data_IF_564710283968
#
_entry.id   IF_564710283968
#
_cell.length_a   1.000
_cell.length_b   1.000
_cell.length_c   1.000
_cell.angle_alpha   90.00
_cell.angle_beta   90.00
_cell.angle_gamma   90.00
#
_symmetry.space_group_name_H-M   'P 1'
#
loop_
_entity.id
_entity.type
_entity.pdbx_description
1 polymer ?
#
# COMPACT_ATOMS: atom_id res chain seq x y z
N UNK A 1 -29.16 3.66 32.83
CA UNK A 1 -27.40 3.56 32.45
C UNK A 1 -27.40 4.49 31.81
N UNK A 2 -27.10 6.27 31.51
CA UNK A 2 -26.97 6.85 30.38
C UNK A 2 -26.39 7.11 29.28
N UNK A 3 -26.65 7.33 28.65
CA UNK A 3 -26.83 7.58 26.83
C UNK A 3 -25.16 7.80 27.05
N UNK A 4 -24.72 8.70 27.75
CA UNK A 4 -22.92 8.77 27.67
C UNK A 4 -22.56 7.14 28.05
N UNK A 5 -22.70 7.11 28.94
CA UNK A 5 -21.58 5.93 29.30
C UNK A 5 -21.79 4.64 28.08
N UNK A 6 -23.10 4.50 27.79
CA UNK A 6 -22.94 3.36 26.35
C UNK A 6 -22.12 3.80 25.34
N UNK A 7 -21.77 5.54 25.30
CA UNK A 7 -21.41 5.83 23.66
C UNK A 7 -19.94 5.45 24.30
N UNK A 8 -19.73 5.83 25.39
CA UNK A 8 -18.02 5.42 25.62
C UNK A 8 -17.88 3.81 25.98
N UNK A 9 -18.53 3.35 26.19
CA UNK A 9 -18.55 1.50 26.28
C UNK A 9 -18.44 0.93 24.58
N UNK A 10 -19.28 1.64 24.27
CA UNK A 10 -19.00 1.27 22.25
C UNK A 10 -17.91 1.79 21.68
N UNK A 11 -17.39 3.03 21.67
CA UNK A 11 -15.87 3.49 21.76
C UNK A 11 -14.63 2.84 22.16
N UNK A 12 -14.61 2.46 23.18
CA UNK A 12 -13.78 1.52 23.75
C UNK A 12 -13.80 -0.11 23.50
N UNK A 13 -15.23 -0.60 23.21
CA UNK A 13 -14.69 -1.90 22.34
C UNK A 13 -14.39 -1.41 21.20
N UNK A 14 -14.63 -0.85 20.20
CA UNK A 14 -14.69 -0.40 18.41
C UNK A 14 -12.22 -0.15 18.54
N UNK A 15 -12.22 0.54 19.80
CA UNK A 15 -10.55 1.25 19.66
C UNK A 15 -10.18 -0.41 20.39
N UNK A 16 -10.66 -1.38 20.97
CA UNK A 16 -9.79 -3.05 21.52
C UNK A 16 -10.10 -3.36 20.13
N UNK A 17 -11.56 -3.84 19.30
CA UNK A 17 -10.85 -4.30 17.67
C UNK A 17 -10.29 -3.75 17.08
N UNK A 18 -10.11 -2.63 16.77
CA UNK A 18 -9.13 -2.23 15.59
C UNK A 18 -7.64 -2.30 15.86
N UNK A 19 -7.58 -1.99 17.20
CA UNK A 19 -6.42 -2.60 17.41
C UNK A 19 -5.74 -4.00 17.67
N UNK A 20 -6.57 -4.90 17.73
CA UNK A 20 -6.78 -6.13 17.14
C UNK A 20 -6.44 -6.57 16.08
N UNK A 21 -7.00 -6.19 15.39
CA UNK A 21 -6.73 -6.30 14.01
C UNK A 21 -5.34 -6.03 13.61
N UNK A 22 -5.18 -4.62 13.82
CA UNK A 22 -4.06 -3.92 13.21
C UNK A 22 -2.90 -5.16 13.81
N UNK A 23 -3.08 -5.45 15.33
CA UNK A 23 -1.78 -6.39 15.69
C UNK A 23 -1.86 -7.48 14.83
N UNK A 24 -2.91 -8.28 14.60
CA UNK A 24 -3.27 -9.14 13.40
C UNK A 24 -2.80 -9.52 12.59
N UNK A 25 -2.30 -8.08 11.45
CA UNK A 25 -1.72 -7.85 10.24
C UNK A 25 -0.26 -7.78 10.85
N UNK A 26 0.38 -7.50 11.95
CA UNK A 26 1.55 -6.67 12.00
C UNK A 26 2.05 -8.48 12.31
N UNK A 27 1.24 -9.01 12.71
CA UNK A 27 1.57 -10.52 12.84
C UNK A 27 1.50 -11.55 11.55
N UNK A 28 1.32 -11.49 10.89
CA UNK A 28 0.66 -11.87 9.22
C UNK A 28 -0.31 -12.82 9.61
N UNK A 29 -1.52 -12.70 10.41
CA UNK A 29 -2.82 -13.89 10.36
C UNK A 29 -3.45 -13.27 9.92
N UNK A 30 -3.32 -13.02 8.57
CA UNK A 30 -4.40 -11.97 7.52
C UNK A 30 -5.47 -12.98 7.47
N UNK A 31 -6.32 -13.78 7.97
CA UNK A 31 -7.06 -14.56 7.47
C UNK A 31 -8.29 -14.28 8.72
N UNK A 32 -7.05 -14.11 10.10
CA UNK A 32 -7.69 -13.88 11.21
C UNK A 32 -8.22 -12.72 11.54
N UNK A 33 -7.48 -11.65 10.57
CA UNK A 33 -7.69 -10.60 10.74
C UNK A 33 -9.04 -9.99 10.28
N UNK A 34 -9.39 -10.56 8.53
CA UNK A 34 -9.86 -10.35 7.67
C UNK A 34 -11.52 -10.90 8.47
N UNK A 35 -11.14 -11.90 9.39
CA UNK A 35 -12.64 -12.97 9.80
C UNK A 35 -12.91 -11.82 10.84
N UNK A 36 -11.96 -10.80 11.87
CA UNK A 36 -12.45 -10.36 13.26
C UNK A 36 -13.44 -8.96 12.02
N UNK A 37 -12.81 -8.33 11.20
CA UNK A 37 -13.32 -7.31 10.71
C UNK A 37 -14.39 -7.26 9.63
N UNK A 38 -14.66 -8.88 9.53
CA UNK A 38 -15.97 -9.05 9.03
C UNK A 38 -16.89 -9.16 9.98
N UNK A 39 -16.61 -10.49 10.78
CA UNK A 39 -17.27 -10.60 11.95
C UNK A 39 -18.08 -9.19 13.55
N UNK A 40 -16.99 -7.84 13.01
CA UNK A 40 -17.58 -6.28 13.23
C UNK A 40 -18.02 -5.55 12.28
N UNK A 41 -18.23 -6.09 10.96
CA UNK A 41 -18.75 -5.05 9.87
C UNK A 41 -19.82 -4.49 10.65
N UNK A 42 -19.66 -3.25 10.05
CA UNK A 42 -20.44 -1.80 10.25
C UNK A 42 -19.80 -1.00 8.89
N UNK A 43 -21.26 -0.66 7.82
CA UNK A 43 -21.21 0.05 6.86
C UNK A 43 -20.93 2.05 7.37
N UNK A 44 -20.76 2.04 8.66
CA UNK A 44 -20.81 3.37 8.55
C UNK A 44 -19.70 3.72 9.51
N UNK A 45 -18.51 2.28 9.50
CA UNK A 45 -17.17 2.40 10.53
C UNK A 45 -16.55 2.62 9.50
N UNK A 46 -15.76 4.19 9.43
CA UNK A 46 -14.90 4.14 8.44
C UNK A 46 -13.68 3.90 8.90
N UNK A 47 -13.48 3.58 9.78
CA UNK A 47 -12.15 2.75 10.79
C UNK A 47 -12.19 1.04 10.43
N UNK A 48 -13.16 0.74 10.56
CA UNK A 48 -13.11 -0.71 10.19
C UNK A 48 -13.51 -0.73 8.20
N UNK A 49 -14.24 0.28 7.75
CA UNK A 49 -14.11 -0.19 6.24
C UNK A 49 -13.06 -0.46 5.37
N UNK A 50 -11.60 0.30 6.19
CA UNK A 50 -10.36 0.84 5.39
C UNK A 50 -9.79 -0.38 5.63
N UNK A 51 -9.67 -1.42 7.26
CA UNK A 51 -8.91 -2.15 7.53
C UNK A 51 -9.63 -3.44 7.08
N UNK A 52 -10.81 -3.37 6.67
CA UNK A 52 -11.68 -4.95 5.95
C UNK A 52 -10.90 -4.85 4.54
N UNK A 53 -11.30 -3.20 3.49
CA UNK A 53 -9.93 -3.28 2.66
C UNK A 53 -8.60 -3.28 2.56
N UNK A 54 -8.39 -3.52 3.60
CA UNK A 54 -6.65 -4.03 3.70
C UNK A 54 -6.52 -5.36 4.16
N UNK A 55 -7.15 -5.75 4.55
CA UNK A 55 -7.65 -7.44 4.93
C UNK A 55 -7.73 -8.00 3.88
N UNK A 56 -8.50 -7.66 2.68
CA UNK A 56 -8.49 -8.21 1.27
C UNK A 56 -7.43 -8.16 0.67
N UNK A 57 -6.57 -6.97 0.94
CA UNK A 57 -5.38 -6.40 0.22
C UNK A 57 -4.48 -7.76 0.43
N UNK A 58 -4.38 -7.35 1.89
CA UNK A 58 -3.24 -8.27 1.99
C UNK A 58 -3.53 -9.89 2.03
N UNK A 59 -3.98 -10.34 1.95
CA UNK A 59 -4.03 -11.88 1.43
C UNK A 59 -4.22 -11.95 0.03
N UNK A 60 -4.66 -10.94 -0.85
CA UNK A 60 -4.09 -11.20 -2.38
C UNK A 60 -2.86 -10.77 -2.60
N UNK A 61 -2.14 -10.08 -1.93
CA UNK A 61 -0.62 -10.06 -2.22
C UNK A 61 -0.08 -11.64 -1.73
N UNK A 62 -0.11 -11.89 -0.63
CA UNK A 62 0.53 -13.35 -0.33
C UNK A 62 0.23 -14.29 -1.22
N UNK A 63 -0.59 -14.25 -2.69
CA UNK A 63 -0.80 -15.35 -3.64
C UNK A 63 -0.60 -15.17 -4.79
N UNK A 64 0.52 -15.84 -5.45
CA UNK A 64 1.09 -16.09 -6.68
C UNK A 64 -0.18 -16.72 -7.66
N UNK A 65 -1.41 -16.85 -7.27
CA UNK A 65 -2.67 -16.91 -7.90
C UNK A 65 -3.38 -16.13 -8.22
N UNK A 66 -3.52 -15.96 -9.66
CA UNK A 66 -4.13 -14.18 -10.29
C UNK A 66 -5.63 -14.37 -9.68
N UNK A 67 -6.14 -15.67 -9.97
CA UNK A 67 -7.48 -15.35 -9.58
C UNK A 67 -8.02 -15.34 -8.30
N UNK A 68 -7.36 -15.22 -7.25
CA UNK A 68 -7.46 -15.31 -6.08
C UNK A 68 -6.78 -13.50 -5.67
N UNK A 69 -5.72 -13.28 -6.06
CA UNK A 69 -5.80 -12.45 -5.94
C UNK A 69 -7.04 -10.75 -6.89
N UNK A 70 -7.65 -11.56 -8.23
CA UNK A 70 -8.18 -10.76 -8.20
C UNK A 70 -9.60 -10.67 -7.44
N UNK A 71 -10.22 -11.94 -7.18
CA UNK A 71 -11.28 -11.85 -6.49
C UNK A 71 -11.31 -11.28 -5.25
N UNK A 72 -9.83 -11.22 -4.28
CA UNK A 72 -9.63 -10.34 -3.33
C UNK A 72 -9.79 -8.57 -3.51
N UNK A 73 -9.48 -8.52 -4.31
CA UNK A 73 -8.64 -6.97 -4.85
C UNK A 73 -10.44 -6.86 -5.05
N UNK A 74 -10.88 -7.48 -5.69
CA UNK A 74 -12.62 -7.08 -6.19
C UNK A 74 -13.37 -6.43 -5.05
N UNK A 75 -13.16 -7.55 -3.95
CA UNK A 75 -13.81 -7.84 -2.86
C UNK A 75 -13.74 -6.34 -1.71
N UNK A 76 -12.48 -5.69 -2.14
CA UNK A 76 -11.93 -5.00 -1.01
C UNK A 76 -12.21 -3.49 -1.84
N UNK A 77 -12.51 -3.07 -2.97
CA UNK A 77 -13.35 -1.91 -3.28
C UNK A 77 -13.94 -1.55 -3.41
N UNK A 78 -14.97 -2.22 -3.43
CA UNK A 78 -16.69 -1.52 -2.57
C UNK A 78 -16.29 -0.96 -1.22
N UNK A 79 -15.40 -1.61 0.00
CA UNK A 79 -15.34 -0.92 1.17
C UNK A 79 -14.07 0.29 1.53
N UNK A 80 -13.20 0.08 0.74
CA UNK A 80 -12.44 1.41 0.32
C UNK A 80 -13.39 2.35 0.06
N UNK A 81 -14.31 2.48 -1.13
CA UNK A 81 -14.94 3.52 -1.72
C UNK A 81 -15.46 4.08 -0.52
N UNK A 82 -16.50 2.87 0.00
CA UNK A 82 -17.84 3.44 1.26
C UNK A 82 -16.93 3.89 2.22
N UNK A 83 -15.45 3.71 2.64
CA UNK A 83 -14.67 4.47 3.97
C UNK A 83 -14.50 6.23 3.21
N UNK A 84 -13.96 6.71 1.93
CA UNK A 84 -13.86 7.71 1.08
C UNK A 84 -15.20 8.23 1.42
N UNK A 85 -16.37 7.75 0.76
CA UNK A 85 -17.74 8.21 0.85
C UNK A 85 -18.17 8.87 2.51
N UNK A 86 -17.94 8.04 3.40
CA UNK A 86 -18.06 8.75 4.66
C UNK A 86 -17.33 9.71 5.00
N UNK A 87 -16.01 9.32 4.47
CA UNK A 87 -14.77 10.27 5.47
C UNK A 87 -14.21 10.61 4.19
N UNK A 88 -14.48 11.61 3.01
CA UNK A 88 -13.58 11.86 2.32
C UNK A 88 -11.78 12.80 3.14
N UNK A 89 -11.91 12.78 4.27
CA UNK A 89 -10.74 13.43 4.82
C UNK A 89 -9.62 12.16 5.92
N UNK A 90 -10.33 11.23 5.54
CA UNK A 90 -9.76 10.14 6.40
C UNK A 90 -8.59 9.86 5.55
N UNK A 91 -7.27 10.30 6.20
CA UNK A 91 -6.14 10.17 5.69
C UNK A 91 -5.83 8.39 5.48
N UNK A 92 -6.29 7.66 5.62
CA UNK A 92 -6.26 5.89 5.78
C UNK A 92 -7.20 5.82 4.56
N UNK A 93 -8.15 6.46 4.59
CA UNK A 93 -9.46 5.90 3.59
C UNK A 93 -8.97 6.33 2.14
N UNK A 94 -8.27 7.36 2.15
CA UNK A 94 -7.24 7.91 0.52
C UNK A 94 -6.29 6.78 0.19
N UNK A 95 -5.81 6.66 1.31
CA UNK A 95 -4.50 5.75 1.43
C UNK A 95 -4.80 4.47 0.75
N UNK A 96 -5.93 3.58 1.40
CA UNK A 96 -6.14 2.60 1.05
C UNK A 96 -7.23 2.21 -0.40
N UNK A 97 -7.74 3.13 -0.66
CA UNK A 97 -8.25 3.34 -2.15
C UNK A 97 -7.09 3.39 -3.21
N UNK A 98 -6.30 4.48 -2.92
CA UNK A 98 -5.76 4.39 -4.15
C UNK A 98 -4.18 3.14 -3.98
N UNK A 99 -4.20 2.16 -3.13
CA UNK A 99 -3.54 1.01 -3.31
C UNK A 99 -4.04 0.26 -3.93
N UNK A 100 -5.91 0.14 -3.10
CA UNK A 100 -6.56 -1.12 -4.04
C UNK A 100 -7.14 -0.75 -5.39
N UNK A 101 -7.47 1.25 -6.36
CA UNK A 101 -7.13 1.02 -7.59
C UNK A 101 -5.68 1.03 -7.77
N UNK A 102 -4.84 0.77 -7.50
CA UNK A 102 -3.35 1.00 -8.15
C UNK A 102 -3.45 -0.62 -8.55
N UNK A 103 -3.61 -1.57 -7.60
CA UNK A 103 -3.58 -3.06 -7.36
C UNK A 103 -4.91 -3.38 -8.66
N UNK A 104 -5.87 -3.06 -8.47
CA UNK A 104 -6.78 -3.56 -9.85
C UNK A 104 -6.54 -3.17 -11.07
N UNK A 105 -5.21 -1.86 -11.26
CA UNK A 105 -5.04 -1.40 -12.85
C UNK A 105 -3.92 -2.23 -13.15
N UNK A 106 -3.23 -2.89 -12.14
CA UNK A 106 -2.41 -3.81 -12.83
C UNK A 106 -2.86 -5.58 -12.74
N UNK A 107 -3.62 -5.37 -12.69
CA UNK A 107 -4.10 -6.89 -12.53
C UNK A 107 -5.57 -7.13 -14.14
N UNK A 108 -5.86 -5.79 -14.49
CA UNK A 108 -6.74 -5.63 -15.45
C UNK A 108 -6.13 -4.80 -17.01
N UNK A 109 -5.02 -4.90 -16.67
CA UNK A 109 -3.77 -4.83 -18.04
C UNK A 109 -3.65 -3.27 -18.20
N UNK A 110 -2.79 -2.92 -19.25
CA UNK A 110 -2.12 -1.73 -19.53
C UNK A 110 -2.97 -0.57 -19.62
N UNK A 111 -4.33 -0.40 -20.18
CA UNK A 111 -5.19 0.15 -20.36
C UNK A 111 -5.72 0.88 -19.41
N UNK A 112 -6.01 -0.16 -18.10
CA UNK A 112 -6.30 0.34 -16.79
C UNK A 112 -5.28 0.63 -15.88
N UNK A 113 -4.34 -0.03 -15.87
CA UNK A 113 -3.27 0.36 -15.28
C UNK A 113 -3.10 2.29 -15.38
N UNK A 114 -3.30 2.64 -16.37
CA UNK A 114 -3.22 3.93 -16.83
C UNK A 114 -4.01 4.78 -16.40
N UNK A 115 -5.32 3.92 -16.78
CA UNK A 115 -6.76 4.89 -16.16
C UNK A 115 -6.42 5.22 -14.21
N UNK A 116 -6.08 4.31 -14.18
CA UNK A 116 -6.37 4.33 -12.55
C UNK A 116 -4.96 4.96 -11.91
N UNK A 117 -3.82 5.39 -12.20
CA UNK A 117 -2.73 5.74 -11.70
C UNK A 117 -3.42 7.25 -11.83
N UNK A 118 -3.91 8.18 -12.45
CA UNK A 118 -4.11 9.48 -12.02
C UNK A 118 -5.02 9.64 -10.94
N UNK A 119 -6.15 8.13 -10.73
CA UNK A 119 -7.00 8.68 -9.10
C UNK A 119 -5.65 8.04 -8.18
N UNK A 120 -4.80 7.24 -8.34
CA UNK A 120 -3.72 6.66 -7.22
C UNK A 120 -3.08 7.72 -6.81
N UNK A 121 -2.19 8.45 -7.65
CA UNK A 121 -1.72 10.05 -7.59
C UNK A 121 -2.66 10.99 -7.02
N UNK A 122 -3.93 11.22 -7.37
CA UNK A 122 -4.58 11.86 -6.55
C UNK A 122 -4.98 12.04 -4.95
N UNK A 123 -5.26 10.48 -4.99
CA UNK A 123 -5.55 10.33 -3.96
C UNK A 123 -4.70 9.88 -2.76
N UNK A 124 -3.27 9.40 -3.24
CA UNK A 124 -2.18 9.39 -2.71
C UNK A 124 -1.75 10.43 -1.96
N UNK A 125 -1.45 11.47 -3.03
CA UNK A 125 -1.04 12.84 -2.51
C UNK A 125 -1.43 13.29 -1.53
N UNK A 126 -3.48 13.20 -1.56
CA UNK A 126 -4.28 13.91 -0.80
C UNK A 126 -4.41 12.90 0.90
N UNK A 127 -3.58 11.59 0.91
CA UNK A 127 -3.53 11.40 2.04
C UNK A 127 -2.42 11.35 2.61
N UNK A 128 -1.35 12.00 2.22
CA UNK A 128 0.30 12.56 2.49
C UNK A 128 -0.12 13.97 3.32
N UNK A 129 -1.24 14.72 2.13
CA UNK A 129 -1.55 15.99 3.04
C UNK A 129 -2.54 15.99 3.94
N UNK A 130 -2.83 14.93 4.71
CA UNK A 130 -3.46 14.58 5.42
C UNK A 130 -3.00 13.96 6.66
N UNK A 131 -1.76 12.89 6.22
CA UNK A 131 -1.60 12.70 7.61
C UNK A 131 0.27 11.77 6.56
N UNK A 132 1.14 13.10 6.81
CA UNK A 132 2.58 13.37 5.89
C UNK A 132 3.54 12.28 6.76
N UNK A 133 3.04 11.60 8.27
CA UNK A 133 3.58 10.59 8.97
C UNK A 133 2.74 9.53 8.75
N UNK A 134 2.29 9.40 7.47
CA UNK A 134 2.10 7.50 7.50
C UNK A 134 3.09 7.58 6.54
N UNK A 135 4.14 6.37 6.45
CA UNK A 135 4.99 5.63 5.80
C UNK A 135 4.48 4.44 4.88
N UNK A 136 3.13 4.04 5.01
CA UNK A 136 2.78 3.07 3.77
C UNK A 136 1.84 4.19 2.37
N UNK A 137 1.49 5.77 2.47
CA UNK A 137 1.71 6.81 2.04
C UNK A 137 3.00 7.24 0.74
N UNK A 138 3.77 7.11 1.76
CA UNK A 138 5.17 7.78 1.49
C UNK A 138 5.60 6.19 0.30
N UNK A 139 5.27 5.31 0.78
CA UNK A 139 5.60 3.74 -0.08
C UNK A 139 5.19 3.65 -1.44
N UNK A 140 3.63 4.12 -1.21
CA UNK A 140 2.29 4.04 -2.48
C UNK A 140 3.08 4.95 -3.18
N UNK A 141 3.22 6.32 -3.00
CA UNK A 141 3.97 7.36 -4.28
C UNK A 141 5.40 7.04 -4.62
N UNK A 142 6.07 6.18 -3.66
CA UNK A 142 7.56 5.40 -4.27
C UNK A 142 6.85 4.57 -5.26
N UNK A 143 6.08 3.67 -4.94
CA UNK A 143 5.71 2.22 -6.05
C UNK A 143 5.20 3.38 -7.32
N UNK A 144 4.18 4.08 -7.01
CA UNK A 144 3.64 5.02 -8.09
C UNK A 144 4.49 5.70 -9.26
N UNK A 145 5.45 6.03 -8.51
CA UNK A 145 6.67 6.83 -8.93
C UNK A 145 7.37 6.11 -9.87
N UNK A 146 7.64 4.89 -9.41
CA UNK A 146 8.84 3.98 -9.67
C UNK A 146 7.93 3.20 -10.99
N UNK A 147 6.36 2.88 -10.91
CA UNK A 147 6.07 2.17 -12.26
C UNK A 147 5.65 2.80 -13.32
N UNK A 148 5.44 3.95 -12.81
CA UNK A 148 5.06 5.34 -13.83
C UNK A 148 6.45 5.28 -14.78
N UNK A 149 8.25 5.54 -13.93
CA UNK A 149 8.87 5.94 -14.74
C UNK A 149 9.65 4.12 -15.91
N UNK A 150 9.38 3.12 -15.29
CA UNK A 150 9.22 1.82 -15.50
C UNK A 150 8.16 1.38 -17.02
N UNK A 151 7.49 2.45 -17.33
CA UNK A 151 6.87 2.31 -18.65
C UNK A 151 7.15 2.08 -19.72
N UNK A 152 7.03 0.73 -20.55
CA UNK A 152 7.56 0.76 -21.78
C UNK A 152 6.69 1.95 -22.80
N UNK A 153 7.85 1.99 -24.32
CA UNK A 153 7.39 3.30 -25.10
C UNK A 153 5.78 2.65 -25.06
N UNK A 154 5.60 1.68 -25.62
CA UNK A 154 3.72 1.32 -26.10
C UNK A 154 3.09 1.48 -24.88
N UNK A 155 3.25 1.76 -23.58
CA UNK A 155 2.52 1.74 -22.26
C UNK A 155 2.22 3.55 -22.49
N UNK A 156 3.59 4.35 -23.32
CA UNK A 156 3.35 5.61 -23.25
C UNK A 156 2.43 6.14 -23.81
N UNK A 157 2.57 5.23 -25.50
CA UNK A 157 2.25 5.32 -26.54
C UNK A 157 0.21 5.33 -26.64
N UNK A 158 0.17 4.67 -25.57
CA UNK A 158 -0.99 4.19 -24.89
C UNK A 158 -1.84 5.44 -24.15
N UNK A 159 -1.22 5.46 -23.37
CA UNK A 159 -1.56 6.86 -22.26
C UNK A 159 -1.43 8.08 -22.70
N UNK A 160 -0.83 8.71 -23.95
CA UNK A 160 -0.92 9.49 -24.60
C UNK A 160 -2.17 9.31 -25.48
N UNK A 161 -2.34 8.13 -25.83
CA UNK A 161 -3.71 8.21 -26.95
C UNK A 161 -5.20 8.04 -25.94
N UNK A 162 -5.16 8.28 -24.51
CA UNK A 162 -5.95 7.97 -24.06
C UNK A 162 -6.37 9.53 -23.24
N UNK A 163 -5.34 9.80 -23.01
CA UNK A 163 -5.07 11.13 -22.02
C UNK A 163 -4.53 12.27 -22.70
N UNK A 164 -4.45 13.14 -22.82
CA UNK A 164 -3.76 14.64 -23.33
C UNK A 164 -1.93 14.84 -22.76
N UNK A 165 -2.07 14.45 -21.41
CA UNK A 165 -1.20 14.54 -20.81
C UNK A 165 -0.63 13.36 -20.13
N UNK A 166 -0.08 12.35 -20.79
CA UNK A 166 -0.02 10.97 -19.57
C UNK A 166 0.94 11.20 -18.56
N UNK A 167 1.12 10.43 -17.25
CA UNK A 167 1.25 10.20 -15.99
C UNK A 167 2.60 10.29 -16.15
N UNK A 168 3.07 11.52 -15.38
CA UNK A 168 4.96 11.66 -15.26
C UNK A 168 5.45 11.24 -14.00
N UNK A 169 6.15 10.42 -13.82
CA UNK A 169 6.91 9.84 -12.72
C UNK A 169 8.37 9.44 -13.32
N UNK A 170 9.52 9.73 -12.00
CA UNK A 170 10.72 9.38 -11.99
C UNK A 170 11.35 8.44 -11.11
N UNK A 171 12.66 7.53 -11.55
CA UNK A 171 12.87 7.05 -10.27
C UNK A 171 13.75 7.74 -8.93
N UNK A 172 13.67 8.71 -9.50
CA UNK A 172 14.83 10.07 -8.44
C UNK A 172 13.52 10.50 -7.60
N UNK A 173 11.90 10.30 -8.30
CA UNK A 173 11.19 10.92 -6.99
C UNK A 173 10.55 9.66 -6.39
N UNK A 174 10.66 7.97 -6.72
CA UNK A 174 10.60 7.30 -6.50
C UNK A 174 11.25 6.82 -5.10
N UNK A 175 12.77 7.45 -5.32
CA UNK A 175 13.61 7.25 -4.24
C UNK A 175 13.45 8.02 -3.47
N UNK A 176 13.03 9.17 -3.44
CA UNK A 176 12.67 10.01 -2.51
C UNK A 176 11.73 10.00 -1.71
N UNK A 177 10.50 9.20 -2.18
CA UNK A 177 9.35 8.76 -1.66
C UNK A 177 9.73 7.71 -0.68
N UNK A 178 10.30 6.51 -0.92
CA UNK A 178 10.95 5.75 0.05
C UNK A 178 11.77 5.66 0.91
N UNK A 179 12.79 7.15 0.58
CA UNK A 179 13.54 7.78 1.53
C UNK A 179 12.25 8.58 2.71
N UNK A 180 11.40 9.15 2.75
CA UNK A 180 10.75 9.58 3.85
C UNK A 180 9.63 8.52 4.32
N UNK A 181 9.91 7.18 3.50
CA UNK A 181 8.99 5.97 4.62
C UNK A 181 9.83 5.61 5.01
N UNK A 182 11.22 5.57 4.90
CA UNK A 182 12.44 5.08 6.17
C UNK A 182 12.57 6.19 6.79
N UNK A 183 12.67 6.94 6.67
CA UNK A 183 12.59 8.04 7.97
C UNK A 183 11.30 8.00 8.83
N UNK A 184 10.30 7.67 8.60
CA UNK A 184 9.20 7.50 9.32
C UNK A 184 9.06 6.13 10.07
N UNK A 185 9.51 5.05 9.29
CA UNK A 185 9.35 3.68 10.08
C UNK A 185 10.66 3.11 9.13
N UNK A 186 11.74 3.16 9.87
CA UNK A 186 12.74 2.59 9.76
C UNK A 186 13.14 0.65 9.89
N UNK A 187 11.70 0.39 10.46
CA UNK A 187 11.98 -1.09 10.24
C UNK A 187 11.11 -2.42 8.94
N UNK A 188 10.15 -1.42 8.22
CA UNK A 188 9.65 -2.11 6.97
C UNK A 188 10.80 -2.34 6.33
N UNK A 189 11.36 -3.32 5.68
CA UNK A 189 12.07 -4.36 4.55
C UNK A 189 11.78 -3.19 3.56
N UNK A 190 10.22 -3.40 3.04
CA UNK A 190 9.24 -2.83 1.89
C UNK A 190 10.33 -1.65 1.66
N UNK A 191 10.24 -0.76 1.87
CA UNK A 191 10.94 0.84 1.91
C UNK A 191 12.38 0.20 1.19
N UNK A 192 13.19 -0.47 1.54
CA UNK A 192 14.77 -0.33 1.47
C UNK A 192 14.72 -1.11 -0.04
N UNK A 193 13.86 -2.54 -0.26
CA UNK A 193 14.10 -3.17 -1.14
C UNK A 193 13.51 -2.25 -2.29
N UNK A 194 12.60 -1.26 -1.98
CA UNK A 194 11.68 -0.64 -3.19
C UNK A 194 12.81 0.31 -3.48
N UNK A 195 13.17 1.41 -2.55
CA UNK A 195 14.40 1.87 -3.50
C UNK A 195 15.67 1.51 -3.59
N UNK A 196 15.98 0.19 -3.33
CA UNK A 196 17.11 -0.04 -4.17
C UNK A 196 16.93 -0.29 -5.38
N UNK A 197 16.00 -1.35 -5.87
CA UNK A 197 15.19 -1.18 -6.84
C UNK A 197 15.30 -0.02 -8.01
N UNK A 198 14.60 0.84 -6.95
CA UNK A 198 15.05 2.33 -7.85
C UNK A 198 16.07 2.84 -8.54
N UNK A 199 17.05 2.66 -7.40
CA UNK A 199 19.06 2.94 -7.54
C UNK A 199 19.13 1.91 -8.52
N UNK A 200 19.16 0.58 -8.63
CA UNK A 200 19.34 -0.38 -9.49
C UNK A 200 19.02 0.65 -10.94
N UNK A 201 17.61 0.83 -11.35
CA UNK A 201 17.17 1.45 -12.64
C UNK A 201 17.73 2.57 -12.98
N UNK A 202 18.42 3.24 -12.14
CA UNK A 202 19.43 4.49 -12.97
C UNK A 202 21.07 4.22 -12.27
N UNK A 203 20.97 3.20 -12.33
CA UNK A 203 22.67 2.59 -12.46
C UNK A 203 23.65 2.47 -10.88
N UNK A 204 22.90 3.46 -10.14
CA UNK A 204 23.67 4.04 -8.70
C UNK A 204 23.54 2.56 -7.40
N UNK A 205 24.39 1.65 -8.34
CA UNK A 205 24.51 0.48 -7.62
C UNK A 205 25.19 0.32 -6.55
N UNK A 206 26.06 0.97 -6.28
CA UNK A 206 26.70 1.58 -4.86
C UNK A 206 25.99 2.21 -3.61
N UNK A 207 25.26 2.89 -4.53
CA UNK A 207 24.17 3.45 -3.30
C UNK A 207 22.87 2.40 -2.86
N UNK A 208 22.65 1.48 -4.11
CA UNK A 208 21.61 0.24 -3.98
C UNK A 208 21.87 -0.72 -2.73
N UNK A 209 23.63 -1.44 -3.05
CA UNK A 209 23.93 -2.29 -2.11
C UNK A 209 24.36 -1.43 -0.74
N UNK A 210 24.66 -0.32 -0.50
CA UNK A 210 24.25 0.50 1.08
C UNK A 210 23.10 0.27 1.83
N UNK A 211 22.18 0.56 0.48
CA UNK A 211 20.40 0.83 1.40
C UNK A 211 19.95 -1.13 1.87
N UNK A 212 20.54 -2.20 1.04
CA UNK A 212 20.53 -3.81 1.71
C UNK A 212 21.13 -3.69 2.31
N UNK A 213 22.66 -3.39 2.84
CA UNK A 213 22.87 -3.62 3.77
C UNK A 213 22.22 -3.02 4.88
N UNK A 214 21.72 -1.93 4.69
CA UNK A 214 20.98 -1.04 6.39
C UNK A 214 20.04 -2.15 6.39
N UNK A 215 19.46 -2.64 5.26
CA UNK A 215 17.40 -3.75 5.53
C UNK A 215 18.34 -4.80 5.98
N UNK A 216 19.33 -5.29 5.88
CA UNK A 216 20.41 -6.52 6.62
C UNK A 216 20.11 -6.59 7.88
N UNK A 217 20.29 -5.35 8.66
CA UNK A 217 20.24 -5.16 9.97
C UNK A 217 18.85 -5.35 10.48
N UNK A 218 18.08 -5.63 9.98
CA UNK A 218 16.35 -4.92 10.52
C UNK A 218 15.98 -6.40 10.71
N UNK A 219 15.54 -6.48 11.94
CA UNK A 219 15.13 -8.14 12.68
C UNK A 219 13.92 -8.74 11.79
N UNK A 220 14.01 -9.78 11.49
CA UNK A 220 13.06 -10.32 10.74
C UNK A 220 12.01 -10.56 11.99
N UNK A 221 10.94 -10.49 11.54
CA UNK A 221 9.91 -10.73 12.82
C UNK A 221 8.85 -11.75 11.83
N UNK A 222 8.12 -11.87 10.92
CA UNK A 222 7.78 -12.98 10.26
C UNK A 222 7.90 -13.13 8.91
N UNK A 223 6.70 -14.53 8.15
CA UNK A 223 6.92 -15.01 6.75
C UNK A 223 7.22 -13.73 6.03
N UNK A 224 6.17 -13.29 6.23
CA UNK A 224 6.70 -11.78 4.91
C UNK A 224 7.78 -11.15 5.28
N UNK A 225 8.33 -10.60 6.00
CA UNK A 225 9.88 -10.37 6.54
C UNK A 225 10.56 -11.32 5.57
N UNK A 226 10.62 -12.57 6.01
CA UNK A 226 11.73 -13.29 5.21
C UNK A 226 11.66 -13.63 3.27
N UNK A 227 10.24 -13.50 2.92
CA UNK A 227 10.15 -13.49 1.16
C UNK A 227 10.71 -12.46 1.69
N UNK A 228 10.98 -11.23 1.72
CA UNK A 228 11.34 -9.97 1.35
C UNK A 228 12.71 -9.81 1.49
N UNK A 229 12.94 -10.56 2.44
CA UNK A 229 15.04 -10.55 2.78
C UNK A 229 15.01 -11.81 1.84
N UNK A 230 14.74 -12.86 1.52
CA UNK A 230 15.06 -13.38 -0.09
C UNK A 230 15.10 -12.51 -1.08
N UNK A 231 14.38 -11.57 -1.55
CA UNK A 231 14.20 -10.40 -2.80
C UNK A 231 15.44 -9.76 -2.49
N UNK A 232 15.63 -8.99 -1.19
CA UNK A 232 16.82 -8.36 -0.81
C UNK A 232 18.04 -9.06 -1.30
N UNK A 233 18.38 -10.89 -1.13
CA UNK A 233 19.78 -11.26 -1.48
C UNK A 233 19.71 -11.50 -2.96
N UNK A 234 18.54 -11.76 -3.13
CA UNK A 234 18.18 -11.28 -4.83
C UNK A 234 18.86 -10.44 -5.62
N UNK A 235 18.53 -9.26 -5.45
CA UNK A 235 18.92 -7.81 -5.95
C UNK A 235 20.28 -7.81 -5.97
N UNK A 236 20.95 -7.94 -4.25
CA UNK A 236 22.13 -7.98 -3.67
C UNK A 236 23.14 -8.62 -4.78
N UNK A 237 22.99 -9.68 -5.44
CA UNK A 237 23.22 -11.00 -5.94
C UNK A 237 23.87 -9.93 -7.60
N UNK A 238 22.98 -9.42 -8.07
CA UNK A 238 22.98 -8.38 -9.39
C UNK A 238 23.44 -7.40 -9.24
N UNK A 239 23.83 -6.52 -8.23
CA UNK A 239 24.35 -5.43 -8.08
C UNK A 239 26.42 -6.19 -8.19
#
# INVERSE_FOLDING_TARGET
MNIFIRVLLVSSFLFSVNSKIDQLQEESKFQEALKLCEDNYNDNDVDLLWRLARAYFDIADQTSNIDIKKNNIDKALPYSKRALEIDPNSAKANHWYAVIIGQKGLLEGTKQKILNSYDVREYGLKAIKLDPKYDGTHHLMGRWHYNVADLAWYERTIASAIYATPPEGTFEEAIEYFGNAIDTNPNDLRHYLWMAKSLYKISEYEKAKSILDEASKIEVKNESDKILINQIKELYSKL
#
